data_IF_400575389165
#
_entry.id   IF_400575389165
#
_cell.length_a   1.000
_cell.length_b   1.000
_cell.length_c   1.000
_cell.angle_alpha   90.00
_cell.angle_beta   90.00
_cell.angle_gamma   90.00
#
_symmetry.space_group_name_H-M   'P 1'
#
loop_
_entity.id
_entity.type
_entity.pdbx_description
1 polymer ?
#
# COMPACT_ATOMS: atom_id res chain seq x y z
N UNK A 1 -15.93 19.79 -35.08
CA UNK A 1 -16.07 18.99 -34.06
C UNK A 1 -16.79 19.52 -32.86
N UNK A 2 -17.89 18.75 -32.46
CA UNK A 2 -18.94 19.12 -31.58
C UNK A 2 -18.54 18.67 -30.52
N UNK A 3 -18.32 20.07 -29.16
CA UNK A 3 -17.44 19.29 -28.09
C UNK A 3 -19.05 19.17 -27.37
N UNK A 4 -19.31 17.41 -27.00
CA UNK A 4 -20.08 17.08 -26.43
C UNK A 4 -20.19 17.91 -24.88
N UNK A 5 -20.92 18.87 -24.14
CA UNK A 5 -21.28 19.20 -23.42
C UNK A 5 -21.27 18.20 -21.90
N UNK A 6 -20.43 17.72 -21.38
CA UNK A 6 -20.98 16.19 -20.39
C UNK A 6 -22.09 17.30 -19.52
N UNK A 7 -22.79 16.00 -19.13
CA UNK A 7 -23.69 16.70 -17.95
C UNK A 7 -23.30 17.58 -16.92
N UNK A 8 -23.31 18.15 -16.39
CA UNK A 8 -22.82 19.28 -15.22
C UNK A 8 -22.40 18.30 -13.85
N UNK A 9 -20.89 17.48 -13.50
CA UNK A 9 -20.76 16.67 -12.09
C UNK A 9 -21.59 17.58 -11.46
N UNK A 10 -22.09 16.71 -10.39
CA UNK A 10 -22.63 16.83 -9.40
C UNK A 10 -21.29 17.20 -8.30
N UNK A 11 -21.24 18.65 -7.88
CA UNK A 11 -19.92 19.23 -7.44
C UNK A 11 -20.25 18.65 -5.36
N UNK A 12 -18.97 18.16 -5.07
CA UNK A 12 -19.33 17.52 -3.62
C UNK A 12 -18.66 18.35 -2.74
N UNK A 13 -18.86 18.83 -1.87
CA UNK A 13 -18.81 19.31 -0.68
C UNK A 13 -17.46 19.00 -0.62
N UNK A 14 -16.76 20.04 -0.35
CA UNK A 14 -14.95 19.37 0.40
C UNK A 14 -15.16 19.68 1.79
N UNK A 15 -15.90 20.24 2.97
CA UNK A 15 -15.18 20.47 4.24
C UNK A 15 -15.91 19.24 4.66
N UNK A 16 -16.58 18.32 3.79
CA UNK A 16 -17.53 16.81 4.30
C UNK A 16 -16.46 15.99 3.81
N UNK A 17 -15.62 15.23 5.31
CA UNK A 17 -14.80 14.63 4.64
C UNK A 17 -15.18 12.96 4.14
N UNK A 18 -16.47 12.87 4.48
CA UNK A 18 -16.95 11.56 3.96
C UNK A 18 -16.74 11.53 2.16
N UNK A 19 -17.51 12.82 1.43
CA UNK A 19 -18.20 13.16 0.15
C UNK A 19 -16.79 12.95 -0.50
N UNK A 20 -15.60 13.93 0.02
CA UNK A 20 -14.53 13.64 -0.61
C UNK A 20 -13.72 12.26 -0.46
N UNK A 21 -13.48 11.78 0.77
CA UNK A 21 -13.26 10.24 0.85
C UNK A 21 -13.66 9.30 -0.22
N UNK A 22 -15.00 9.43 -0.90
CA UNK A 22 -15.77 8.60 -1.40
C UNK A 22 -15.32 8.99 -3.03
N UNK A 23 -15.14 10.04 -3.11
CA UNK A 23 -14.35 10.89 -4.21
C UNK A 23 -12.98 10.59 -4.52
N UNK A 24 -11.88 10.28 -4.03
CA UNK A 24 -11.07 9.74 -4.02
C UNK A 24 -10.74 8.45 -3.86
N UNK A 25 -11.81 7.98 -3.50
CA UNK A 25 -12.12 5.88 -3.78
C UNK A 25 -12.90 6.29 -4.70
N UNK A 26 -12.86 6.28 -5.72
CA UNK A 26 -13.26 6.71 -7.50
C UNK A 26 -11.69 5.81 -8.06
N UNK A 27 -10.66 6.20 -7.25
CA UNK A 27 -9.08 5.95 -8.27
C UNK A 27 -9.36 4.77 -7.42
N UNK A 28 -9.02 3.75 -8.72
CA UNK A 28 -8.54 2.24 -7.87
C UNK A 28 -7.16 1.85 -7.45
N UNK A 29 -6.47 1.60 -6.31
CA UNK A 29 -5.19 1.27 -6.03
C UNK A 29 -5.28 -0.34 -5.99
N UNK A 30 -3.72 -0.33 -6.19
CA UNK A 30 -3.27 -1.48 -5.27
C UNK A 30 -3.02 -1.33 -3.75
N UNK A 31 -2.62 -2.46 -2.87
CA UNK A 31 -2.66 -2.85 -1.93
C UNK A 31 -1.23 -3.62 -1.39
N UNK A 32 -0.96 -2.84 -0.38
CA UNK A 32 -0.10 -2.69 0.10
C UNK A 32 0.33 -3.22 2.03
N UNK A 33 1.58 -4.13 2.52
CA UNK A 33 1.75 -3.96 3.74
C UNK A 33 2.61 -3.13 3.98
N UNK A 34 2.70 -2.14 4.36
CA UNK A 34 4.57 -1.34 4.90
C UNK A 34 4.74 -1.65 6.39
N UNK A 35 5.99 -2.20 6.34
CA UNK A 35 6.33 -2.46 7.78
C UNK A 35 7.90 -1.55 8.41
N UNK A 36 7.97 -2.06 9.38
CA UNK A 36 9.21 -1.95 9.86
C UNK A 36 9.51 -2.89 11.27
N UNK A 37 10.90 -3.08 11.26
CA UNK A 37 11.40 -3.88 12.25
C UNK A 37 12.40 -3.19 13.28
N UNK A 38 12.62 -4.54 14.17
CA UNK A 38 13.50 -4.10 15.30
C UNK A 38 12.00 -4.71 16.56
N UNK A 39 12.53 -3.32 17.51
CA UNK A 39 11.60 -4.04 18.94
C UNK A 39 10.33 -3.57 18.91
N UNK A 40 10.06 -2.51 18.19
CA UNK A 40 8.83 -1.99 17.63
C UNK A 40 8.25 -2.32 16.63
N UNK A 41 8.55 -3.75 16.18
CA UNK A 41 8.53 -4.41 14.74
C UNK A 41 6.87 -4.30 14.66
N UNK A 42 6.16 -3.36 13.43
CA UNK A 42 5.00 -2.88 12.94
C UNK A 42 4.65 -2.75 11.58
N UNK A 43 3.62 -3.71 11.23
CA UNK A 43 2.69 -3.73 9.91
C UNK A 43 1.25 -2.75 9.77
N UNK A 44 1.18 -2.41 8.78
CA UNK A 44 0.26 -1.59 8.30
C UNK A 44 -0.36 -1.52 6.70
N UNK A 45 -1.62 -1.88 6.21
CA UNK A 45 -1.73 -1.86 4.89
C UNK A 45 -1.90 -0.29 4.77
N UNK A 46 -1.42 -0.28 3.56
CA UNK A 46 -1.31 1.04 3.05
C UNK A 46 -1.51 0.92 1.72
N UNK A 47 -3.25 1.83 0.92
CA UNK A 47 -3.23 2.05 -0.77
C UNK A 47 -2.33 3.35 -1.26
N UNK A 48 -1.98 4.11 -0.30
CA UNK A 48 -1.18 5.13 -0.86
C UNK A 48 0.24 4.88 -1.18
N UNK A 49 0.37 4.02 -1.79
CA UNK A 49 1.57 3.66 -2.22
C UNK A 49 1.93 4.19 -3.79
N UNK A 50 2.94 4.90 -3.73
CA UNK A 50 3.77 4.92 -5.18
C UNK A 50 4.98 5.05 -5.70
N UNK A 51 5.18 4.26 -6.97
CA UNK A 51 6.61 4.55 -7.56
C UNK A 51 7.06 5.89 -7.85
N UNK A 52 8.26 6.32 -7.21
CA UNK A 52 8.29 8.10 -7.74
C UNK A 52 9.91 8.11 -8.58
N UNK A 53 10.32 7.66 -8.72
CA UNK A 53 11.76 7.45 -9.28
C UNK A 53 12.38 6.09 -9.60
N UNK A 54 13.05 6.32 -10.68
CA UNK A 54 14.07 5.22 -11.01
C UNK A 54 15.78 5.14 -11.00
N UNK A 55 15.92 6.87 -11.16
CA UNK A 55 16.85 6.96 -10.26
C UNK A 55 16.94 8.39 -9.69
N UNK A 56 17.58 8.42 -8.81
CA UNK A 56 17.87 6.97 -7.69
C UNK A 56 16.28 6.48 -7.65
N UNK A 57 16.37 5.77 -7.13
CA UNK A 57 15.23 4.20 -6.98
C UNK A 57 14.77 4.90 -6.19
N UNK A 58 13.66 5.91 -5.88
CA UNK A 58 12.41 6.00 -4.90
C UNK A 58 11.16 5.81 -4.88
N UNK A 59 10.51 5.54 -3.81
CA UNK A 59 9.53 5.29 -3.57
C UNK A 59 8.32 6.17 -2.83
N UNK A 60 6.93 6.53 -2.11
CA UNK A 60 6.27 7.14 -1.20
C UNK A 60 5.40 6.33 -0.53
N UNK A 61 5.14 6.45 0.41
CA UNK A 61 3.94 6.34 1.49
C UNK A 61 3.15 7.19 2.27
N UNK A 62 2.07 7.63 2.49
CA UNK A 62 1.41 8.33 3.07
C UNK A 62 0.94 7.69 4.35
N UNK A 63 1.27 8.02 5.27
CA UNK A 63 0.61 7.67 6.57
C UNK A 63 0.21 8.66 7.32
N UNK A 64 -0.97 8.93 8.01
CA UNK A 64 -1.63 9.48 9.11
C UNK A 64 -1.26 9.66 9.97
N UNK A 65 -1.13 11.24 10.77
CA UNK A 65 -0.50 11.73 11.78
C UNK A 65 -0.62 10.80 12.97
N UNK A 66 -2.23 10.72 13.18
CA UNK A 66 -2.45 9.53 14.40
C UNK A 66 -2.92 8.04 13.92
N UNK A 67 -2.06 8.16 12.94
CA UNK A 67 -1.91 6.16 12.99
C UNK A 67 -0.17 5.94 13.73
N UNK A 68 -0.50 4.48 14.37
CA UNK A 68 0.49 3.97 15.25
C UNK A 68 1.55 4.37 14.61
N UNK A 69 1.49 3.52 13.70
CA UNK A 69 2.73 2.82 12.25
C UNK A 69 3.31 4.79 11.82
N UNK A 70 2.36 6.03 11.76
CA UNK A 70 3.44 7.10 11.76
C UNK A 70 4.69 7.27 12.82
N UNK A 71 4.42 6.94 14.08
CA UNK A 71 5.79 7.28 15.34
C UNK A 71 6.40 6.06 14.56
N UNK A 72 6.16 4.79 14.55
CA UNK A 72 7.05 3.76 13.97
C UNK A 72 7.92 3.85 12.94
N UNK A 73 7.29 4.65 11.78
CA UNK A 73 7.77 4.91 10.77
C UNK A 73 8.52 6.30 11.03
N UNK A 74 8.37 7.32 12.06
CA UNK A 74 8.91 8.17 11.72
C UNK A 74 10.55 7.83 12.45
N UNK A 75 10.40 6.94 13.70
CA UNK A 75 11.89 7.03 13.96
C UNK A 75 12.46 5.77 13.65
N UNK A 76 12.18 4.51 12.87
CA UNK A 76 13.13 3.75 11.71
C UNK A 76 13.66 4.46 10.59
N UNK A 77 14.97 3.76 10.35
CA UNK A 77 15.97 4.33 9.50
C UNK A 77 15.17 3.66 8.60
N UNK A 78 14.82 2.52 8.50
CA UNK A 78 14.44 1.10 6.86
C UNK A 78 12.92 0.71 7.19
N UNK A 79 12.56 0.82 5.94
CA UNK A 79 11.00 0.19 6.00
C UNK A 79 11.06 -1.03 5.30
N UNK A 80 10.13 -1.39 4.64
CA UNK A 80 9.32 -2.71 3.54
C UNK A 80 8.22 -2.31 3.04
N UNK A 81 7.73 -2.40 1.70
CA UNK A 81 6.66 -2.82 1.19
C UNK A 81 6.68 -3.62 0.38
N UNK A 82 5.02 -4.37 1.02
CA UNK A 82 4.85 -5.77 0.39
C UNK A 82 3.51 -5.14 -0.63
N UNK A 83 4.01 -6.01 -2.05
CA UNK A 83 2.53 -5.68 -2.61
C UNK A 83 1.89 -6.64 -2.68
N UNK A 84 0.35 -6.53 -1.99
CA UNK A 84 -0.59 -7.83 -2.05
C UNK A 84 -0.51 -8.26 -3.46
N UNK A 85 -1.09 -10.02 -3.29
CA UNK A 85 -1.90 -10.62 -3.98
C UNK A 85 -3.10 -10.64 -3.78
N UNK A 86 -4.05 -11.04 -4.74
CA UNK A 86 -5.67 -11.31 -4.34
C UNK A 86 -6.10 -11.82 -3.85
N UNK A 87 -5.59 -13.03 -3.28
CA UNK A 87 -5.66 -13.90 -2.43
C UNK A 87 -5.34 -13.30 -0.87
N UNK A 88 -4.56 -12.83 -0.86
CA UNK A 88 -4.31 -12.03 0.30
C UNK A 88 -4.83 -10.37 1.75
N UNK A 89 -6.35 -10.81 1.15
CA UNK A 89 -7.38 -10.00 1.44
C UNK A 89 -7.31 -10.37 2.77
N UNK A 90 -6.96 -11.23 3.74
CA UNK A 90 -7.21 -11.26 4.98
C UNK A 90 -6.01 -11.14 5.75
N UNK A 91 -4.93 -10.86 5.08
CA UNK A 91 -3.47 -10.37 5.37
C UNK A 91 -3.54 -8.76 5.56
N UNK A 92 -4.79 -8.32 4.40
CA UNK A 92 -4.79 -6.52 4.14
C UNK A 92 -5.85 -5.81 5.43
N UNK A 93 -6.83 -7.10 5.60
CA UNK A 93 -7.29 -6.88 6.60
C UNK A 93 -6.75 -7.08 8.31
N UNK A 94 -6.12 -7.68 8.35
CA UNK A 94 -5.42 -7.91 9.59
C UNK A 94 -4.45 -6.67 9.67
N UNK A 95 -3.58 -6.43 9.06
CA UNK A 95 -2.89 -5.04 9.23
C UNK A 95 -3.80 -3.37 8.72
N UNK A 96 -4.71 -3.72 8.47
CA UNK A 96 -5.97 -2.49 9.03
C UNK A 96 -6.51 -2.11 9.75
N UNK A 97 -6.61 -3.37 10.79
CA UNK A 97 -6.99 -3.32 12.33
C UNK A 97 -6.33 -3.04 13.38
N UNK A 98 -6.87 -2.05 13.70
CA UNK A 98 -6.45 -1.38 14.78
C UNK A 98 -6.36 -1.88 15.89
N UNK A 99 -6.61 -2.56 16.57
CA UNK A 99 -7.06 -3.72 17.24
C UNK A 99 -6.00 -5.09 17.66
N UNK A 100 -5.51 -5.16 16.52
CA UNK A 100 -4.16 -6.00 16.47
C UNK A 100 -3.41 -6.16 17.48
N UNK A 101 -2.59 -7.12 17.80
CA UNK A 101 -1.82 -7.25 19.19
C UNK A 101 -0.57 -5.94 18.40
N UNK A 102 0.49 -5.50 19.45
CA UNK A 102 1.47 -5.23 18.98
C UNK A 102 2.43 -5.48 18.56
N UNK A 103 3.66 -5.20 18.52
CA UNK A 103 4.82 -5.77 18.39
C UNK A 103 4.96 -6.97 17.17
N UNK A 104 5.93 -7.83 17.82
CA UNK A 104 5.82 -9.28 16.92
C UNK A 104 4.94 -9.76 16.66
N UNK A 105 3.66 -9.66 17.71
CA UNK A 105 2.68 -11.08 18.41
C UNK A 105 1.46 -10.39 16.84
N UNK A 106 1.56 -9.09 16.00
CA UNK A 106 0.99 -8.97 14.79
C UNK A 106 1.44 -10.08 13.57
N UNK A 107 2.25 -10.55 13.98
CA UNK A 107 2.81 -11.39 13.05
C UNK A 107 3.09 -13.08 13.15
N UNK A 108 1.91 -12.71 14.23
CA UNK A 108 2.19 -14.54 14.42
C UNK A 108 0.93 -15.31 13.78
N UNK A 109 0.18 -14.31 12.69
CA UNK A 109 -0.76 -15.26 12.08
C UNK A 109 -0.91 -15.36 10.94
N UNK A 110 0.30 -14.56 10.35
CA UNK A 110 0.65 -14.06 8.81
C UNK A 110 2.31 -14.55 8.48
N UNK A 111 2.25 -15.52 7.09
CA UNK A 111 3.86 -16.22 7.08
C UNK A 111 4.60 -14.39 6.56
N UNK A 112 4.97 -14.31 7.04
CA UNK A 112 6.64 -13.37 6.58
C UNK A 112 8.09 -13.74 6.49
N UNK A 113 9.52 -13.21 5.88
CA UNK A 113 10.28 -13.56 5.67
C UNK A 113 10.95 -12.32 6.36
N UNK A 114 12.01 -12.11 6.62
CA UNK A 114 13.27 -11.25 7.39
C UNK A 114 13.98 -10.54 6.00
N UNK A 115 13.97 -9.26 5.18
CA UNK A 115 14.64 -8.65 4.64
C UNK A 115 15.52 -9.15 4.74
N UNK A 116 15.96 -9.29 3.47
CA UNK A 116 18.03 -9.20 3.10
C UNK A 116 18.57 -8.22 3.80
N UNK A 117 18.31 -7.00 3.12
CA UNK A 117 19.06 -5.79 3.32
C UNK A 117 18.51 -4.91 4.58
N UNK A 118 17.39 -5.05 5.08
CA UNK A 118 16.87 -3.89 6.56
C UNK A 118 16.32 -5.13 7.58
N UNK A 119 16.03 -6.40 7.82
CA UNK A 119 15.89 -7.52 8.28
C UNK A 119 14.20 -6.97 8.40
N UNK A 120 13.46 -6.09 8.28
CA UNK A 120 12.23 -5.79 8.27
C UNK A 120 11.52 -7.09 7.83
N UNK A 121 9.93 -7.32 8.37
CA UNK A 121 9.37 -8.22 7.93
C UNK A 121 8.42 -8.10 6.33
N UNK A 122 8.84 -8.98 5.16
CA UNK A 122 8.29 -8.74 4.22
C UNK A 122 7.34 -10.14 4.43
N UNK A 123 6.19 -9.73 3.69
CA UNK A 123 4.96 -10.85 3.90
C UNK A 123 4.93 -11.67 2.44
N UNK A 124 5.09 -12.87 3.02
CA UNK A 124 5.10 -14.54 2.14
C UNK A 124 3.90 -14.27 1.08
N UNK A 125 3.92 -14.71 -0.06
CA UNK A 125 3.42 -14.71 -0.86
C UNK A 125 2.83 -13.37 -1.97
N UNK A 126 3.17 -12.35 -1.67
CA UNK A 126 3.34 -10.86 -2.31
C UNK A 126 3.80 -10.68 -3.47
N UNK A 127 3.62 -9.94 -4.18
CA UNK A 127 3.90 -9.84 -5.72
C UNK A 127 5.05 -9.29 -5.66
N UNK A 128 5.36 -8.12 -5.06
CA UNK A 128 6.69 -7.79 -4.95
C UNK A 128 7.02 -7.25 -3.07
N UNK A 129 8.34 -7.39 -3.20
CA UNK A 129 8.70 -6.85 -2.05
C UNK A 129 9.99 -5.70 -2.30
N UNK A 130 9.97 -4.36 -1.52
CA UNK A 130 10.96 -3.42 -1.51
C UNK A 130 11.26 -3.05 -0.24
N UNK A 131 12.77 -3.14 -0.36
CA UNK A 131 13.46 -2.93 1.05
C UNK A 131 13.86 -1.80 0.87
N UNK A 132 13.89 -0.43 2.08
CA UNK A 132 13.95 1.06 1.41
C UNK A 132 14.59 1.45 2.93
N UNK A 133 15.32 2.23 2.55
CA UNK A 133 16.00 3.23 3.93
C UNK A 133 15.00 4.52 3.34
N UNK A 134 14.65 5.10 4.26
CA UNK A 134 13.78 6.34 4.54
C UNK A 134 14.79 7.16 4.40
N UNK A 135 14.55 8.17 3.36
CA UNK A 135 15.24 9.30 3.02
C UNK A 135 15.11 10.47 3.15
N UNK A 136 13.37 10.78 3.24
CA UNK A 136 12.92 11.91 3.18
C UNK A 136 11.70 11.82 3.68
N UNK A 137 10.92 13.24 4.30
CA UNK A 137 9.97 13.50 5.28
C UNK A 137 9.19 14.55 4.64
N UNK A 138 7.26 14.73 4.07
CA UNK A 138 6.59 16.01 3.69
C UNK A 138 5.98 16.63 4.25
N UNK A 139 5.46 17.46 4.49
CA UNK A 139 4.02 17.53 5.06
C UNK A 139 3.37 17.23 4.47
N UNK A 140 1.93 16.55 4.52
CA UNK A 140 0.92 16.27 3.45
C UNK A 140 -0.50 16.51 4.31
N UNK A 141 -0.46 17.43 5.38
CA UNK A 141 -2.10 17.93 5.96
C UNK A 141 -2.07 16.91 6.71
N UNK A 142 -2.78 16.08 6.94
CA UNK A 142 -3.21 15.09 8.24
C UNK A 142 -2.50 14.11 8.11
N UNK A 143 -1.55 13.63 7.23
CA UNK A 143 -0.56 12.78 6.76
C UNK A 143 1.06 13.40 6.82
N UNK A 144 1.56 12.42 6.71
CA UNK A 144 3.32 12.59 6.62
C UNK A 144 3.24 11.43 5.08
N UNK A 145 4.42 12.70 3.95
CA UNK A 145 4.54 11.76 3.10
C UNK A 145 5.92 11.28 3.41
N UNK A 146 6.16 10.09 3.45
CA UNK A 146 7.56 9.44 3.72
C UNK A 146 8.37 8.58 2.33
N UNK A 147 9.30 9.58 1.91
CA UNK A 147 10.05 8.82 0.78
C UNK A 147 11.17 7.82 1.44
N UNK A 148 10.96 6.74 0.65
CA UNK A 148 12.36 6.09 0.70
C UNK A 148 12.81 5.75 -0.28
N UNK A 149 14.49 5.48 0.00
CA UNK A 149 15.22 5.14 -1.60
C UNK A 149 15.28 3.46 -1.33
N UNK A 150 15.00 2.97 -2.73
CA UNK A 150 15.11 1.34 -2.73
C UNK A 150 16.54 0.75 -2.15
N UNK A 151 16.25 0.04 -1.33
CA UNK A 151 17.97 -0.92 -1.46
C UNK A 151 18.01 -2.25 -2.16
N UNK A 152 16.58 -2.80 -1.67
CA UNK A 152 16.43 -3.79 -2.27
C UNK A 152 14.66 -4.40 -2.78
N UNK A 153 14.88 -4.91 -4.28
CA UNK A 153 13.53 -5.26 -4.78
C UNK A 153 13.17 -6.46 -5.32
N UNK A 154 12.32 -7.25 -4.88
CA UNK A 154 11.97 -8.84 -5.16
C UNK A 154 10.87 -9.39 -6.05
N UNK A 155 10.79 -9.81 -6.62
CA UNK A 155 9.24 -10.11 -6.97
C UNK A 155 9.15 -11.71 -7.37
N UNK A 156 8.08 -12.68 -6.95
CA UNK A 156 8.38 -14.45 -7.52
C UNK A 156 8.47 -14.23 -9.13
N UNK A 157 8.95 -15.47 -9.46
CA UNK A 157 9.46 -15.53 -11.00
C UNK A 157 7.67 -15.90 -11.55
N UNK A 158 6.70 -16.44 -11.50
CA UNK A 158 5.15 -16.42 -11.53
C UNK A 158 4.42 -15.27 -11.49
N UNK A 159 4.11 -14.91 -12.25
CA UNK A 159 3.00 -13.43 -12.06
C UNK A 159 1.48 -13.88 -11.66
N UNK A 160 1.37 -12.78 -10.68
CA UNK A 160 -0.22 -13.03 -9.64
C UNK A 160 -0.89 -11.94 -10.18
N UNK A 161 -1.93 -12.18 -9.61
CA UNK A 161 -3.10 -11.03 -9.89
C UNK A 161 -2.92 -10.04 -8.64
N UNK A 162 -3.32 -8.82 -8.60
CA UNK A 162 -3.11 -7.67 -7.73
C UNK A 162 -3.82 -8.00 -6.61
N UNK A 163 -4.04 -7.80 -5.24
CA UNK A 163 -5.09 -7.14 -4.55
C UNK A 163 -5.35 -5.53 -4.99
N UNK A 164 -6.65 -5.48 -5.28
CA UNK A 164 -7.02 -4.00 -5.68
C UNK A 164 -7.78 -3.02 -4.36
N UNK A 165 -8.06 -1.97 -4.57
CA UNK A 165 -9.14 -1.52 -3.67
C UNK A 165 -9.34 0.04 -4.15
N UNK A 166 -10.92 -0.45 -4.57
CA UNK A 166 -11.82 0.86 -5.01
C UNK A 166 -12.82 0.98 -4.41
N UNK A 167 -13.39 1.89 -4.49
CA UNK A 167 -14.77 2.25 -3.67
C UNK A 167 -15.40 2.14 -2.22
N UNK A 168 -13.82 2.18 -1.24
CA UNK A 168 -14.02 1.22 -0.09
C UNK A 168 -14.34 -0.14 0.05
N UNK A 169 -13.84 -0.93 -0.66
CA UNK A 169 -14.00 -2.36 -0.91
C UNK A 169 -12.37 -2.76 -1.33
N UNK A 170 -12.05 -4.39 -1.19
CA UNK A 170 -11.32 -4.73 -1.91
C UNK A 170 -11.73 -5.96 -3.18
N UNK A 171 -10.89 -5.53 -4.10
CA UNK A 171 -11.29 -6.52 -5.32
C UNK A 171 -10.22 -6.96 -6.02
N UNK A 172 -10.42 -7.61 -7.08
CA UNK A 172 -8.91 -8.16 -8.19
C UNK A 172 -9.27 -7.62 -9.05
N UNK A 173 -8.93 -7.29 -10.32
CA UNK A 173 -8.69 -6.78 -12.20
C UNK A 173 -9.41 -8.31 -12.40
N UNK A 174 -10.67 -7.88 -13.73
CA UNK A 174 -11.71 -8.72 -14.29
C UNK A 174 -10.72 -9.45 -15.20
N UNK A 175 -10.59 -11.00 -14.82
CA UNK A 175 -9.64 -11.62 -15.69
C UNK A 175 -10.28 -11.41 -17.10
N UNK A 176 -9.66 -10.95 -18.18
CA UNK A 176 -10.17 -11.14 -19.16
C UNK A 176 -10.34 -12.78 -19.68
N UNK A 177 -12.12 -12.99 -19.79
CA UNK A 177 -12.58 -14.18 -20.44
C UNK A 177 -11.50 -14.87 -21.51
N UNK A 178 -10.83 -15.75 -21.40
CA UNK A 178 -10.12 -16.58 -22.52
C UNK A 178 -12.01 -16.39 -23.81
N UNK A 179 -11.89 -15.48 -24.59
CA UNK A 179 -12.61 -15.05 -25.55
C UNK A 179 -12.05 -15.58 -26.76
N UNK A 180 -13.03 -16.84 -27.03
CA UNK A 180 -13.02 -17.71 -28.46
C UNK A 180 -12.41 -17.24 -29.43
N UNK A 181 -10.76 -17.51 -29.94
CA UNK A 181 -10.48 -17.17 -30.89
C UNK A 181 -10.71 -18.15 -31.29
N UNK A 182 -11.29 -18.72 -32.23
CA UNK A 182 -11.57 -19.50 -32.87
C UNK A 182 -11.21 -18.98 -34.45
N UNK A 183 -10.51 -19.49 -35.16
CA UNK A 183 -9.94 -19.48 -36.67
C UNK A 183 -10.80 -19.01 -37.85
#
# INVERSE_FOLDING_TARGET
>A
MSVLAAPPAELVDIEDGKQLRRTFGTFATGVTVVTVGGDDCRGMTANSFTAVSLDPPLVLVCVGRDAVMHRSLAHAETFSVSVLAADQEAVARHFANSSRPAGRGQFETVDWLAGAATGTPLIAGALAHLECVKERLYDGGDHTIFVGRVLAAGRPAAAGTPLLFHGGRFGRPATEGAEDRTP
#
